data_IF_336308876693
#
_entry.id   IF_336308876693
#
_cell.length_a   1.000
_cell.length_b   1.000
_cell.length_c   1.000
_cell.angle_alpha   90.00
_cell.angle_beta   90.00
_cell.angle_gamma   90.00
#
_symmetry.space_group_name_H-M   'P 1'
#
loop_
_entity.id
_entity.type
_entity.pdbx_description
1 polymer ?
#
# COMPACT_ATOMS: atom_id res chain seq x y z
N UNK A 1 -7.43 -3.67 -3.27
CA UNK A 1 -8.02 -4.76 -4.40
C UNK A 1 -6.92 -4.21 -5.59
N UNK A 2 -7.96 -5.36 -6.45
CA UNK A 2 -6.92 -5.07 -7.77
C UNK A 2 -8.14 -4.56 -8.67
N UNK A 3 -8.53 -3.47 -8.70
CA UNK A 3 -9.76 -3.29 -9.49
C UNK A 3 -9.20 -3.17 -10.66
N UNK A 4 -8.09 -2.64 -11.24
CA UNK A 4 -7.86 -2.45 -12.70
C UNK A 4 -7.72 -3.88 -13.23
N UNK A 5 -7.15 -5.02 -12.71
CA UNK A 5 -7.07 -6.22 -13.39
C UNK A 5 -8.15 -6.71 -13.38
N UNK A 6 -8.84 -6.48 -12.40
CA UNK A 6 -10.47 -7.31 -12.64
C UNK A 6 -11.33 -6.89 -14.01
N UNK A 7 -10.74 -5.26 -14.30
CA UNK A 7 -11.20 -4.60 -15.32
C UNK A 7 -10.45 -5.16 -16.84
N UNK A 8 -8.93 -5.81 -16.86
CA UNK A 8 -8.26 -5.38 -17.65
C UNK A 8 -8.38 -5.91 -18.87
N UNK A 9 -9.09 -7.35 -18.92
CA UNK A 9 -9.62 -7.95 -20.26
C UNK A 9 -10.99 -6.71 -21.10
N UNK A 10 -11.94 -6.30 -20.62
CA UNK A 10 -12.93 -5.76 -20.81
C UNK A 10 -11.82 -4.11 -21.44
N UNK A 11 -10.79 -3.40 -20.47
CA UNK A 11 -10.60 -2.67 -21.05
C UNK A 11 -9.76 -2.30 -22.19
N UNK A 12 -8.95 -3.76 -22.69
CA UNK A 12 -8.55 -4.39 -23.68
C UNK A 12 -8.86 -4.53 -24.78
N UNK A 13 -10.45 -5.16 -24.57
CA UNK A 13 -11.28 -5.03 -26.00
C UNK A 13 -11.71 -3.69 -26.25
N UNK A 14 -12.35 -3.19 -25.60
CA UNK A 14 -12.39 -1.73 -25.61
C UNK A 14 -11.21 -1.07 -26.63
N UNK A 15 -9.75 -0.78 -25.75
CA UNK A 15 -8.75 -0.05 -26.57
C UNK A 15 -8.62 -0.65 -28.02
N UNK A 16 -8.75 -2.37 -28.08
CA UNK A 16 -8.65 -2.50 -29.87
C UNK A 16 -9.67 -2.23 -30.53
N UNK A 17 -10.93 -2.16 -30.08
CA UNK A 17 -12.17 -1.69 -30.70
C UNK A 17 -11.78 -0.20 -31.48
N UNK A 18 -11.47 0.68 -30.49
CA UNK A 18 -10.63 2.29 -30.39
C UNK A 18 -9.50 2.30 -31.92
N UNK A 19 -8.93 1.33 -31.51
CA UNK A 19 -7.48 1.18 -32.62
C UNK A 19 -8.01 0.66 -33.87
N UNK A 20 -9.01 0.47 -34.04
CA UNK A 20 -10.01 -0.16 -35.49
C UNK A 20 -10.90 1.12 -35.91
N UNK A 21 -11.75 1.72 -35.12
CA UNK A 21 -12.61 3.24 -35.48
C UNK A 21 -11.51 4.39 -35.99
N UNK A 22 -12.58 4.52 -37.18
CA UNK A 22 -12.02 5.67 -37.99
C UNK A 22 -11.81 6.81 -36.84
N UNK A 23 -10.61 7.71 -36.68
CA UNK A 23 -10.72 8.94 -35.50
C UNK A 23 -11.93 9.98 -36.11
N UNK A 24 -12.42 10.57 -35.14
CA UNK A 24 -13.43 11.61 -35.02
C UNK A 24 -14.95 10.69 -35.69
N UNK A 25 -14.82 9.63 -35.68
CA UNK A 25 -16.52 8.97 -36.08
C UNK A 25 -17.05 8.86 -35.16
N UNK A 26 -18.79 9.18 -34.85
CA UNK A 26 -19.31 8.90 -34.25
C UNK A 26 -19.22 7.77 -32.80
N UNK A 27 -18.69 6.50 -33.98
CA UNK A 27 -18.18 5.00 -33.11
C UNK A 27 -17.37 5.52 -32.57
N UNK A 28 -15.98 5.98 -33.05
CA UNK A 28 -14.86 6.43 -32.12
C UNK A 28 -15.26 6.86 -30.74
N UNK A 29 -15.68 8.27 -30.90
CA UNK A 29 -16.31 8.82 -29.67
C UNK A 29 -17.01 7.93 -29.12
N UNK A 30 -17.73 6.93 -29.45
CA UNK A 30 -19.45 6.35 -28.26
C UNK A 30 -17.83 5.33 -27.87
N UNK A 31 -16.92 4.84 -28.69
CA UNK A 31 -16.16 3.92 -27.58
C UNK A 31 -14.89 4.54 -26.62
N UNK A 32 -14.82 5.61 -26.77
CA UNK A 32 -13.74 6.33 -25.98
C UNK A 32 -14.75 6.90 -24.66
N UNK A 33 -15.98 7.39 -24.66
CA UNK A 33 -16.70 7.23 -23.81
C UNK A 33 -16.78 6.33 -23.44
N UNK A 34 -16.92 4.87 -23.51
CA UNK A 34 -17.07 3.93 -22.85
C UNK A 34 -15.62 3.18 -22.22
N UNK A 35 -14.82 3.86 -22.70
CA UNK A 35 -12.98 3.68 -22.03
C UNK A 35 -12.87 4.41 -20.80
N UNK A 36 -13.63 5.58 -21.04
CA UNK A 36 -13.44 6.93 -19.74
C UNK A 36 -14.60 6.30 -18.50
N UNK A 37 -16.01 5.83 -18.92
CA UNK A 37 -16.49 5.56 -18.16
C UNK A 37 -15.93 4.34 -16.86
N UNK A 38 -15.26 3.45 -17.52
CA UNK A 38 -14.42 2.17 -17.29
C UNK A 38 -13.49 2.52 -16.14
N UNK A 39 -12.82 3.40 -16.87
CA UNK A 39 -11.98 4.13 -15.99
C UNK A 39 -12.22 5.15 -14.66
N UNK A 40 -13.23 6.03 -14.92
CA UNK A 40 -14.46 6.34 -13.82
C UNK A 40 -14.59 4.61 -12.79
N UNK A 41 -15.38 4.24 -12.74
CA UNK A 41 -15.59 2.91 -12.11
C UNK A 41 -14.61 2.26 -11.72
N UNK A 42 -13.26 1.80 -12.26
CA UNK A 42 -12.14 1.72 -11.26
C UNK A 42 -11.87 2.51 -10.56
N UNK A 43 -11.52 3.77 -10.40
CA UNK A 43 -11.27 4.98 -9.84
C UNK A 43 -12.41 4.68 -8.39
N UNK A 44 -13.64 4.92 -8.48
CA UNK A 44 -14.09 4.91 -7.65
C UNK A 44 -14.50 3.71 -6.63
N UNK A 45 -14.35 2.35 -7.30
CA UNK A 45 -14.06 1.10 -6.61
C UNK A 45 -12.99 0.92 -5.75
N UNK A 46 -11.92 1.93 -6.28
CA UNK A 46 -10.59 2.02 -5.63
C UNK A 46 -10.60 2.79 -4.47
N UNK A 47 -11.07 4.24 -4.44
CA UNK A 47 -11.51 5.33 -3.70
C UNK A 47 -12.57 4.07 -2.37
N UNK A 48 -13.48 3.92 -2.67
CA UNK A 48 -14.72 3.32 -2.06
C UNK A 48 -13.77 2.17 -0.70
N UNK A 49 -12.82 1.50 -1.63
CA UNK A 49 -12.09 0.71 -0.62
C UNK A 49 -11.27 0.90 0.05
N UNK A 50 -10.47 2.42 -0.48
CA UNK A 50 -9.51 2.89 0.80
C UNK A 50 -10.05 3.87 1.13
N UNK A 51 -11.26 4.46 1.14
CA UNK A 51 -12.09 5.10 2.06
C UNK A 51 -12.55 4.20 3.15
N UNK A 52 -12.88 3.26 2.79
CA UNK A 52 -13.48 2.24 4.46
C UNK A 52 -12.23 1.55 5.05
N UNK A 53 -11.33 1.62 4.03
CA UNK A 53 -9.94 0.59 4.92
C UNK A 53 -9.37 1.76 5.89
N UNK A 54 -8.90 3.29 5.58
CA UNK A 54 -8.85 3.92 6.17
C UNK A 54 -9.56 4.56 7.52
N UNK A 55 -10.73 4.07 7.17
CA UNK A 55 -11.82 4.69 8.20
C UNK A 55 -11.74 3.40 9.43
N UNK A 56 -11.59 2.18 9.05
CA UNK A 56 -11.53 1.22 9.96
C UNK A 56 -10.06 1.38 10.61
N UNK A 57 -8.68 1.38 9.99
CA UNK A 57 -7.70 2.00 10.84
C UNK A 57 -7.83 3.04 12.07
N UNK A 58 -8.32 3.96 11.47
CA UNK A 58 -8.48 5.41 12.06
C UNK A 58 -9.45 4.99 13.48
N UNK A 59 -10.38 4.33 13.32
CA UNK A 59 -11.51 3.74 14.14
C UNK A 59 -11.27 2.95 15.18
N UNK A 60 -9.86 2.35 14.90
CA UNK A 60 -10.04 0.97 15.73
C UNK A 60 -8.26 1.21 16.32
N UNK A 61 -7.71 2.22 16.04
CA UNK A 61 -6.04 2.48 16.61
C UNK A 61 -6.07 4.18 16.54
N UNK A 62 -5.50 4.61 18.02
CA UNK A 62 -4.65 5.99 18.17
C UNK A 62 -3.51 6.29 17.48
N UNK A 63 -2.79 5.39 17.27
CA UNK A 63 -1.28 5.46 16.66
C UNK A 63 -1.37 4.45 15.25
N UNK A 64 -1.32 4.85 14.78
CA UNK A 64 -0.34 4.62 13.07
C UNK A 64 0.96 4.87 12.35
N UNK A 65 1.28 3.42 12.07
CA UNK A 65 2.99 4.01 12.18
C UNK A 65 3.15 3.00 10.55
N UNK A 66 3.35 4.05 9.35
CA UNK A 66 3.81 3.59 8.19
C UNK A 66 4.94 3.74 7.96
N UNK A 67 5.66 3.08 6.35
CA UNK A 67 6.65 3.46 6.13
C UNK A 67 6.25 4.86 4.91
N UNK A 68 7.49 5.30 4.99
CA UNK A 68 7.72 6.41 4.20
C UNK A 68 8.08 6.41 2.93
N UNK A 69 7.62 5.85 2.03
CA UNK A 69 7.56 4.94 0.74
C UNK A 69 7.87 6.22 -0.48
N UNK A 70 8.93 6.42 -1.08
CA UNK A 70 8.65 7.23 -2.18
C UNK A 70 8.31 6.50 -3.42
N UNK A 71 7.25 6.10 -3.81
CA UNK A 71 6.47 5.75 -4.84
C UNK A 71 6.81 6.28 -5.97
N UNK A 72 7.28 7.51 -6.25
CA UNK A 72 8.00 7.90 -7.52
C UNK A 72 9.35 7.03 -8.45
N UNK A 73 10.09 7.25 -6.89
CA UNK A 73 11.27 6.71 -7.48
C UNK A 73 10.96 4.69 -7.40
N UNK A 74 9.97 4.19 -6.83
CA UNK A 74 9.69 2.66 -6.88
C UNK A 74 9.31 2.72 -7.98
N UNK A 75 8.23 3.63 -9.02
CA UNK A 75 7.98 3.42 -10.33
C UNK A 75 9.05 3.89 -11.31
N UNK A 76 9.69 4.97 -11.11
CA UNK A 76 11.18 5.10 -12.06
C UNK A 76 11.72 3.55 -11.83
N UNK A 77 12.18 3.25 -11.01
CA UNK A 77 12.55 1.95 -11.09
C UNK A 77 12.01 0.49 -11.20
N UNK A 78 11.01 0.62 -11.81
CA UNK A 78 10.52 -0.78 -12.23
C UNK A 78 10.51 -1.03 -13.92
N UNK A 79 10.78 -2.35 -14.29
CA UNK A 79 11.24 -2.35 -15.46
C UNK A 79 10.42 -2.88 -16.24
N UNK A 80 9.36 -3.04 -15.66
CA UNK A 80 8.45 -3.91 -16.54
C UNK A 80 6.98 -3.08 -15.94
N UNK A 81 6.09 -2.88 -17.24
CA UNK A 81 4.73 -2.70 -17.40
C UNK A 81 3.32 -3.24 -16.15
N UNK A 82 3.82 -4.67 -15.62
CA UNK A 82 3.18 -5.03 -14.70
C UNK A 82 3.62 -4.88 -13.23
N UNK A 83 4.05 -4.16 -12.80
CA UNK A 83 5.03 -3.55 -11.86
C UNK A 83 4.62 -2.47 -11.57
N UNK A 84 4.39 -0.96 -12.46
CA UNK A 84 4.07 -0.04 -12.88
C UNK A 84 2.49 -0.07 -12.40
N UNK A 85 1.86 -1.07 -13.45
CA UNK A 85 0.23 -1.32 -13.26
C UNK A 85 -0.26 -1.99 -11.48
N UNK A 86 0.52 -2.50 -10.98
CA UNK A 86 0.31 -2.80 -9.45
C UNK A 86 0.45 -1.78 -8.19
N UNK A 87 1.71 -1.25 -8.78
CA UNK A 87 2.10 0.03 -7.42
C UNK A 87 0.98 0.78 -8.14
N UNK A 88 0.50 1.41 -9.07
CA UNK A 88 -1.04 2.34 -9.23
C UNK A 88 -1.80 1.85 -8.97
N UNK A 89 -2.01 0.62 -8.83
CA UNK A 89 -3.59 0.09 -8.75
C UNK A 89 -3.54 -0.47 -7.53
N UNK A 90 -2.43 -0.54 -6.19
CA UNK A 90 -2.00 -0.14 -4.81
C UNK A 90 -2.47 1.51 -4.33
N UNK A 91 -2.03 2.40 -4.75
CA UNK A 91 -2.50 3.59 -4.67
C UNK A 91 -2.08 4.28 -3.20
N UNK A 92 -0.75 3.67 -2.67
CA UNK A 92 -0.31 3.86 -1.34
C UNK A 92 -0.24 5.21 -1.08
N UNK A 93 0.39 6.01 -2.01
CA UNK A 93 0.10 7.71 -2.05
C UNK A 93 -0.90 8.36 -1.50
N UNK A 94 -2.08 7.82 -2.19
CA UNK A 94 -3.61 8.41 -1.72
C UNK A 94 -4.26 7.49 -0.49
N UNK A 95 -3.86 6.68 -0.13
CA UNK A 95 -3.99 5.62 1.10
C UNK A 95 -3.72 6.17 2.34
N UNK A 96 -1.85 6.48 2.53
CA UNK A 96 -1.54 7.14 3.22
C UNK A 96 -1.99 8.99 3.22
N UNK A 97 -2.64 9.81 2.60
CA UNK A 97 -3.07 10.86 2.40
C UNK A 97 -4.81 10.90 3.18
N UNK A 98 -5.17 9.48 2.95
CA UNK A 98 -6.36 9.30 3.55
C UNK A 98 -6.42 9.21 5.19
N UNK A 99 -5.39 8.33 5.12
CA UNK A 99 -5.03 8.20 6.76
C UNK A 99 -4.45 9.10 7.49
N UNK A 100 -3.85 10.13 7.26
CA UNK A 100 -3.37 11.36 7.68
C UNK A 100 -4.27 12.53 8.07
N UNK A 101 -5.61 13.11 6.97
CA UNK A 101 -6.59 14.23 7.33
C UNK A 101 -7.57 13.24 8.00
N UNK A 102 -7.53 12.13 8.03
CA UNK A 102 -9.09 11.00 8.87
C UNK A 102 -8.37 10.78 10.24
N UNK A 103 -6.84 10.72 10.34
CA UNK A 103 -6.43 10.77 11.57
C UNK A 103 -6.17 12.19 12.27
N UNK A 104 -6.33 12.71 11.51
CA UNK A 104 -5.92 14.07 12.30
C UNK A 104 -7.36 14.61 13.15
N UNK A 105 -8.32 14.39 12.12
CA UNK A 105 -9.64 14.89 12.28
C UNK A 105 -10.07 13.89 13.08
N UNK A 106 -9.59 12.85 13.85
CA UNK A 106 -10.33 11.91 14.84
C UNK A 106 -9.12 12.06 16.30
N UNK A 107 -8.56 13.03 16.10
CA UNK A 107 -7.35 13.09 17.12
C UNK A 107 -6.40 12.39 17.02
N UNK A 108 -5.87 11.13 16.30
CA UNK A 108 -5.08 10.00 16.39
C UNK A 108 -4.11 10.74 15.57
N UNK A 109 -2.70 9.65 15.51
CA UNK A 109 -1.30 10.44 15.37
C UNK A 109 -1.11 8.89 14.10
N UNK A 110 -0.81 9.60 12.91
CA UNK A 110 0.01 9.05 12.05
C UNK A 110 1.16 9.09 12.02
N UNK A 111 2.55 8.23 12.09
CA UNK A 111 4.05 8.50 12.11
C UNK A 111 4.28 8.04 11.13
N UNK A 112 5.17 8.76 10.02
CA UNK A 112 6.29 8.24 9.03
C UNK A 112 7.59 7.83 9.21
N UNK A 113 7.71 6.33 8.92
CA UNK A 113 8.73 5.73 9.64
C UNK A 113 9.43 5.42 8.45
N UNK A 114 11.20 6.08 8.46
CA UNK A 114 12.21 5.55 7.07
C UNK A 114 11.76 4.21 7.21
N UNK A 115 11.60 3.85 5.65
CA UNK A 115 11.70 2.24 5.14
C UNK A 115 12.86 1.26 4.85
N UNK A 116 13.97 2.10 5.20
CA UNK A 116 15.30 1.23 5.22
C UNK A 116 15.31 0.45 6.08
N UNK A 117 16.28 -0.27 6.25
CA UNK A 117 16.60 -1.78 6.46
C UNK A 117 15.46 -2.29 7.65
N UNK A 118 13.59 -1.95 7.68
CA UNK A 118 12.91 -3.21 8.48
C UNK A 118 12.91 -4.05 7.88
N UNK A 119 13.13 -4.22 6.75
CA UNK A 119 13.26 -6.24 6.86
C UNK A 119 14.18 -7.16 6.79
N UNK A 120 15.09 -6.36 7.04
CA UNK A 120 16.61 -6.86 7.76
C UNK A 120 16.78 -6.75 9.06
N UNK A 121 16.26 -5.61 9.90
CA UNK A 121 16.41 -5.53 11.19
C UNK A 121 16.09 -6.69 11.91
N UNK A 122 16.18 -7.27 12.94
CA UNK A 122 15.44 -8.49 14.03
C UNK A 122 14.86 -7.26 14.67
N UNK A 123 13.75 -7.79 14.75
CA UNK A 123 12.51 -7.07 16.17
C UNK A 123 12.71 -7.41 17.37
N UNK A 124 13.39 -8.66 17.25
CA UNK A 124 13.69 -9.20 18.54
C UNK A 124 14.66 -8.27 19.12
N UNK A 125 15.68 -8.66 18.58
CA UNK A 125 17.44 -8.52 19.29
C UNK A 125 17.88 -6.72 18.44
N UNK A 126 17.13 -6.25 17.66
CA UNK A 126 17.94 -5.32 16.45
C UNK A 126 18.90 -5.62 15.98
N UNK A 127 19.81 -6.95 15.70
CA UNK A 127 20.92 -7.46 15.04
C UNK A 127 20.22 -7.21 13.28
N UNK A 128 21.49 -6.63 12.26
CA UNK A 128 21.19 -7.12 11.33
C UNK A 128 21.46 -7.97 10.26
N UNK A 129 20.32 -8.45 9.93
CA UNK A 129 20.49 -10.18 8.91
C UNK A 129 19.89 -9.78 7.58
N UNK A 130 21.38 -9.64 7.01
CA UNK A 130 21.73 -9.50 5.26
C UNK A 130 20.28 -10.85 4.97
N UNK A 131 19.68 -10.43 3.63
CA UNK A 131 18.70 -11.22 2.83
C UNK A 131 18.43 -10.62 1.63
N UNK A 132 18.10 -11.73 0.83
CA UNK A 132 17.88 -11.62 -0.69
C UNK A 132 16.30 -10.96 -0.62
N UNK A 133 15.65 -10.57 -1.49
CA UNK A 133 14.36 -10.20 -1.33
C UNK A 133 13.60 -11.08 -1.88
N UNK A 134 13.93 -12.56 -2.06
CA UNK A 134 12.90 -13.79 -2.96
C UNK A 134 12.96 -14.52 -0.96
N UNK A 135 13.25 -14.32 -0.13
CA UNK A 135 13.65 -14.92 0.80
C UNK A 135 12.49 -14.25 1.58
N UNK A 136 11.10 -15.24 2.09
CA UNK A 136 10.07 -14.39 2.90
C UNK A 136 10.00 -14.61 4.39
N UNK A 137 10.88 -15.40 5.13
CA UNK A 137 11.11 -16.05 6.56
C UNK A 137 12.51 -15.19 6.46
N UNK A 138 12.13 -14.66 8.16
CA UNK A 138 13.09 -13.74 9.18
C UNK A 138 13.36 -14.84 10.01
N UNK A 139 15.04 -15.14 9.86
CA UNK A 139 15.62 -16.19 10.87
C UNK A 139 17.21 -15.12 11.16
N UNK A 140 16.92 -14.98 12.61
CA UNK A 140 17.70 -14.37 12.90
C UNK A 140 19.13 -15.09 13.92
N UNK A 141 19.96 -15.61 13.12
CA UNK A 141 21.27 -16.46 13.69
C UNK A 141 21.64 -15.67 14.76
N UNK A 142 21.44 -14.81 15.29
CA UNK A 142 22.03 -14.27 16.59
C UNK A 142 21.17 -14.38 17.99
N UNK A 143 19.74 -14.13 17.87
CA UNK A 143 19.29 -14.33 18.86
C UNK A 143 17.63 -15.81 18.24
N UNK A 144 18.06 -16.68 17.75
CA UNK A 144 17.48 -17.58 17.36
C UNK A 144 15.52 -17.27 16.55
N UNK A 145 15.33 -16.01 16.69
CA UNK A 145 13.84 -15.34 16.45
C UNK A 145 13.54 -15.82 14.73
N UNK A 146 12.72 -16.40 14.71
CA UNK A 146 12.09 -16.64 13.15
C UNK A 146 10.82 -16.17 13.16
N UNK A 147 10.60 -15.47 12.15
CA UNK A 147 8.56 -14.97 11.42
C UNK A 147 8.87 -14.77 10.65
N UNK A 148 7.30 -14.74 9.88
CA UNK A 148 7.59 -13.73 8.44
C UNK A 148 8.01 -12.49 8.41
N UNK A 149 9.17 -12.56 7.17
CA UNK A 149 9.77 -11.21 6.42
C UNK A 149 8.75 -10.12 6.64
N UNK A 150 7.57 -10.14 6.52
CA UNK A 150 6.62 -8.79 6.67
C UNK A 150 6.08 -8.40 7.99
N UNK A 151 5.76 -9.40 8.84
CA UNK A 151 6.07 -9.42 9.76
C UNK A 151 7.10 -9.05 10.68
N UNK A 152 7.97 -9.27 10.75
CA UNK A 152 9.33 -8.68 11.33
C UNK A 152 9.42 -7.11 10.73
N UNK A 153 9.55 -6.83 9.78
CA UNK A 153 9.14 -5.49 9.24
C UNK A 153 7.96 -4.69 9.82
N UNK A 154 6.94 -4.90 10.07
CA UNK A 154 5.74 -4.72 10.75
C UNK A 154 6.33 -3.61 12.05
N UNK A 155 6.92 -5.03 12.74
CA UNK A 155 7.16 -4.87 13.94
C UNK A 155 8.32 -3.94 13.98
N UNK A 156 9.37 -3.94 13.08
CA UNK A 156 10.36 -3.03 13.20
C UNK A 156 10.03 -1.51 12.81
N UNK A 157 8.23 -0.98 12.25
CA UNK A 157 8.11 -0.13 11.29
C UNK A 157 7.45 0.80 12.99
N UNK A 158 6.90 -0.31 13.63
CA UNK A 158 6.00 0.33 15.00
C UNK A 158 7.00 0.78 16.46
N UNK A 159 7.90 0.54 16.10
CA UNK A 159 9.21 0.26 17.40
C UNK A 159 9.39 1.44 16.87
N UNK A 160 10.46 1.82 15.45
CA UNK A 160 10.59 2.70 15.27
C UNK A 160 9.86 3.79 15.43
N UNK A 161 8.67 3.87 14.97
CA UNK A 161 7.36 4.78 14.76
C UNK A 161 7.47 5.34 16.64
N UNK A 162 7.41 4.14 17.55
CA UNK A 162 7.21 4.83 19.16
C UNK A 162 8.28 5.42 19.36
N UNK A 163 9.50 5.33 19.05
CA UNK A 163 10.71 5.79 19.59
C UNK A 163 10.66 7.17 19.03
N UNK A 164 10.44 7.83 18.38
CA UNK A 164 10.04 9.20 17.33
C UNK A 164 9.57 10.28 18.81
N UNK A 165 10.03 11.16 18.88
CA UNK A 165 9.54 11.99 19.73
C UNK A 165 8.20 12.32 19.19
N UNK A 166 7.26 11.96 20.10
CA UNK A 166 5.87 12.77 19.63
C UNK A 166 5.50 14.19 20.49
N UNK A 167 4.95 15.02 19.75
CA UNK A 167 4.83 16.19 20.25
C UNK A 167 3.39 16.30 21.04
N UNK A 168 3.77 16.56 21.96
CA UNK A 168 2.58 16.25 22.76
C UNK A 168 0.73 16.73 22.10
N UNK A 169 0.25 15.74 22.41
CA UNK A 169 -1.26 16.16 22.64
C UNK A 169 -2.11 16.27 24.15
N UNK A 170 -2.90 17.16 23.98
CA UNK A 170 -3.58 17.37 24.91
C UNK A 170 -4.27 15.94 25.34
N UNK A 171 -4.36 15.65 26.41
CA UNK A 171 -4.72 14.45 27.14
C UNK A 171 -6.23 14.47 27.15
N UNK A 172 -6.87 13.69 25.47
CA UNK A 172 -8.75 13.50 25.77
C UNK A 172 -8.48 11.76 26.93
N UNK A 173 -9.16 11.59 27.65
CA UNK A 173 -9.40 10.23 27.81
C UNK A 173 -9.58 9.17 27.16
N UNK A 174 -7.69 8.54 27.78
CA UNK A 174 -7.64 7.14 26.84
C UNK A 174 -8.19 5.84 27.14
N UNK A 175 -9.88 5.73 26.34
CA UNK A 175 -10.33 4.31 26.04
C UNK A 175 -9.25 3.37 25.61
N UNK A 176 -8.91 2.44 26.26
CA UNK A 176 -7.63 1.65 25.65
C UNK A 176 -6.94 1.83 24.51
N UNK A 177 -5.41 1.60 25.52
CA UNK A 177 -4.07 1.29 24.23
C UNK A 177 -4.30 -0.07 23.45
N UNK A 178 -5.24 -0.21 22.32
CA UNK A 178 -5.12 -1.13 21.72
C UNK A 178 -3.70 -0.88 20.88
N UNK A 179 -2.31 -1.48 21.10
CA UNK A 179 -1.01 -1.74 20.57
C UNK A 179 -1.50 -2.33 18.88
N UNK A 180 -1.33 -2.05 17.84
CA UNK A 180 -1.94 -2.76 16.83
C UNK A 180 -0.85 -2.96 15.90
N UNK A 181 -0.44 -3.92 15.42
CA UNK A 181 0.94 -4.07 14.50
C UNK A 181 0.01 -3.24 13.25
N UNK A 182 0.99 -2.44 12.24
CA UNK A 182 1.09 -2.53 10.88
C UNK A 182 0.79 -3.50 10.47
N UNK A 183 -0.30 -4.04 10.01
CA UNK A 183 -0.16 -5.18 8.80
C UNK A 183 0.93 -4.27 7.66
N UNK A 184 1.90 -5.19 7.76
CA UNK A 184 2.44 -4.67 6.19
C UNK A 184 1.60 -5.36 5.17
N UNK A 185 0.92 -3.98 4.33
CA UNK A 185 0.28 -5.02 3.39
C UNK A 185 0.68 -5.17 2.42
N UNK A 186 1.77 -6.82 2.65
CA UNK A 186 1.89 -7.29 1.87
C UNK A 186 1.16 -7.95 0.22
N UNK A 187 1.37 -7.09 -0.37
CA UNK A 187 0.95 -7.36 -1.55
C UNK A 187 1.68 -8.26 -2.25
N UNK A 188 1.00 -10.28 -1.99
CA UNK A 188 1.71 -10.77 -2.62
C UNK A 188 1.37 -10.46 -3.99
N UNK A 189 2.39 -10.17 -4.66
CA UNK A 189 2.11 -10.68 -6.06
C UNK A 189 2.02 -11.87 -6.50
N UNK A 190 1.08 -12.17 -7.23
CA UNK A 190 0.57 -13.79 -7.43
C UNK A 190 1.79 -14.51 -8.36
N UNK A 191 2.45 -15.71 -8.01
CA UNK A 191 3.35 -16.11 -9.27
C UNK A 191 2.86 -15.86 -10.44
N UNK A 192 4.03 -15.56 -11.34
CA UNK A 192 4.04 -15.19 -12.81
C UNK A 192 3.43 -16.53 -13.28
N UNK A 193 2.72 -16.69 -13.94
CA UNK A 193 2.34 -17.92 -14.77
C UNK A 193 3.18 -17.37 -16.20
N UNK A 194 4.46 -18.10 -16.39
CA UNK A 194 4.86 -18.39 -17.45
C UNK A 194 4.03 -19.29 -18.28
N UNK A 195 3.68 -18.12 -19.34
CA UNK A 195 3.59 -18.66 -20.64
C UNK A 195 3.96 -17.75 -21.75
#
# INVERSE_FOLDING_TARGET
>A
PRCAEQSADKLARLQRKLARAVRGSNNYRAIKDKIAKLHKRINCQRDDFLHKLSRTYVNNFDIICVEDLDVKGLKEKGHNNGMHRSIHDASWSKFVFMLSYKAQSAGRKLIKVDPRNTTQRCSACGSRVKKDLSVRVHECPYCGFSCDRDYNASRNILITGMEQPVAPIEPKPLHHISVMQVLAMTWEAAPFRTR
#
